data_IF_340843406954
#
_entry.id   IF_340843406954
#
_cell.length_a   1.000
_cell.length_b   1.000
_cell.length_c   1.000
_cell.angle_alpha   90.00
_cell.angle_beta   90.00
_cell.angle_gamma   90.00
#
_symmetry.space_group_name_H-M   'P 1'
#
loop_
_entity.id
_entity.type
_entity.pdbx_description
1 polymer ?
#
# COMPACT_ATOMS: atom_id res chain seq x y z
N UNK A 1 0.06 14.83 -20.48
CA UNK A 1 0.00 14.17 -18.91
C UNK A 1 0.34 12.71 -19.27
N UNK A 2 1.59 12.10 -18.93
CA UNK A 2 2.05 10.29 -19.26
C UNK A 2 0.79 9.59 -18.85
N UNK A 3 0.34 8.69 -19.71
CA UNK A 3 -0.50 7.83 -19.58
C UNK A 3 0.22 6.30 -18.71
N UNK A 4 1.51 6.79 -18.43
CA UNK A 4 2.23 5.96 -17.69
C UNK A 4 2.33 5.78 -15.96
N UNK A 5 1.66 7.52 -15.57
CA UNK A 5 1.48 7.80 -13.73
C UNK A 5 -0.03 7.33 -13.55
N UNK A 6 -0.82 7.60 -14.35
CA UNK A 6 -2.10 6.79 -14.08
C UNK A 6 -2.56 5.37 -13.79
N UNK A 7 -1.35 4.60 -14.94
CA UNK A 7 -1.03 3.25 -14.60
C UNK A 7 -0.66 2.73 -13.28
N UNK A 8 0.49 3.62 -12.63
CA UNK A 8 0.79 3.20 -11.24
C UNK A 8 0.16 3.69 -10.30
N UNK A 9 -1.29 4.01 -10.00
CA UNK A 9 -2.51 4.19 -9.44
C UNK A 9 -3.16 3.19 -9.42
N UNK A 10 -3.29 2.28 -9.62
CA UNK A 10 -3.82 1.23 -9.86
C UNK A 10 -3.33 0.23 -8.45
N UNK A 11 -2.61 0.30 -8.18
CA UNK A 11 -1.41 -0.94 -7.57
C UNK A 11 -2.36 -1.59 -5.78
N UNK A 12 -2.63 -0.76 -4.97
CA UNK A 12 -3.51 -0.47 -3.76
C UNK A 12 -4.50 0.41 -3.98
N UNK A 13 -5.94 0.35 -3.20
CA UNK A 13 -6.43 -0.36 -2.66
C UNK A 13 -8.04 -1.16 -2.66
N UNK A 14 -8.61 -1.78 -2.00
CA UNK A 14 -9.53 -2.02 -1.58
C UNK A 14 -9.64 -2.83 -0.43
N UNK A 15 -9.33 -2.30 0.96
CA UNK A 15 -9.70 -3.30 2.08
C UNK A 15 -10.28 -2.05 3.06
N UNK A 16 -11.34 -1.53 2.91
CA UNK A 16 -12.06 -0.87 3.42
C UNK A 16 -12.88 -1.50 4.45
N UNK A 17 -12.60 -2.94 4.02
CA UNK A 17 -14.19 -3.54 5.05
C UNK A 17 -13.12 -4.40 6.28
N UNK A 18 -12.99 -3.56 7.01
CA UNK A 18 -12.69 -3.88 8.36
C UNK A 18 -14.06 -4.03 9.03
N UNK A 19 -14.40 -5.47 9.02
CA UNK A 19 -15.15 -5.61 9.90
C UNK A 19 -15.30 -7.45 10.43
N UNK A 20 -14.70 -7.58 10.98
CA UNK A 20 -15.00 -8.35 12.43
C UNK A 20 -14.40 -10.19 11.84
N UNK A 21 -13.41 -10.55 11.16
CA UNK A 21 -13.49 -12.13 11.24
C UNK A 21 -11.71 -12.95 11.04
N UNK A 22 -10.81 -11.90 11.25
CA UNK A 22 -9.40 -12.38 11.02
C UNK A 22 -8.62 -12.06 11.85
N UNK A 23 -8.82 -10.88 13.26
CA UNK A 23 -8.31 -10.81 13.94
C UNK A 23 -8.21 -12.02 15.50
N UNK A 24 -8.75 -12.85 15.16
CA UNK A 24 -8.72 -14.15 16.29
C UNK A 24 -7.50 -14.69 17.07
N UNK A 25 -6.73 -14.99 16.29
CA UNK A 25 -5.01 -15.22 16.19
C UNK A 25 -4.08 -14.96 17.10
N UNK A 26 -4.21 -13.63 17.19
CA UNK A 26 -3.06 -12.35 18.15
C UNK A 26 -3.42 -12.22 19.57
N UNK A 27 -4.23 -13.41 20.06
CA UNK A 27 -4.27 -13.58 21.68
C UNK A 27 -3.12 -14.54 22.13
N UNK A 28 -1.98 -13.97 22.56
CA UNK A 28 -0.88 -14.89 23.20
C UNK A 28 0.38 -14.30 23.44
N UNK A 29 0.58 -13.35 24.54
CA UNK A 29 2.05 -12.75 25.16
C UNK A 29 1.44 -11.84 26.22
N UNK A 30 1.51 -12.11 27.46
CA UNK A 30 1.62 -11.06 28.47
C UNK A 30 2.72 -11.17 28.60
N UNK A 31 3.65 -9.92 28.59
CA UNK A 31 4.86 -9.39 28.96
C UNK A 31 4.54 -8.41 30.39
N UNK A 32 5.28 -8.72 31.35
CA UNK A 32 5.15 -8.41 32.52
C UNK A 32 5.65 -7.29 32.45
N UNK A 33 5.25 -6.25 33.09
CA UNK A 33 6.19 -4.67 33.95
C UNK A 33 7.54 -4.98 34.31
N UNK A 34 8.29 -3.94 33.81
CA UNK A 34 9.45 -3.76 33.91
C UNK A 34 9.71 -2.39 33.34
N UNK A 35 10.54 -1.69 34.60
CA UNK A 35 10.37 0.14 34.11
C UNK A 35 11.67 -0.04 32.73
N UNK A 36 11.11 1.34 32.30
CA UNK A 36 11.45 1.92 30.62
C UNK A 36 12.40 2.63 31.31
N UNK A 37 14.07 2.58 31.17
CA UNK A 37 15.26 2.81 30.86
C UNK A 37 15.06 3.68 29.72
N UNK A 38 15.00 4.79 28.90
CA UNK A 38 15.25 5.40 27.92
C UNK A 38 16.92 5.26 27.66
N UNK A 39 17.33 4.23 26.69
CA UNK A 39 18.07 5.01 25.50
C UNK A 39 18.21 5.82 24.57
N UNK A 40 18.05 6.93 23.83
CA UNK A 40 18.79 7.83 23.41
C UNK A 40 19.58 7.34 22.41
N UNK A 41 19.43 7.87 20.88
CA UNK A 41 19.64 7.65 19.83
C UNK A 41 18.49 7.84 18.73
N UNK A 42 18.96 8.58 17.58
CA UNK A 42 18.03 9.04 16.70
C UNK A 42 18.30 7.85 15.08
N UNK A 43 18.77 6.93 15.50
CA UNK A 43 19.18 5.46 14.53
C UNK A 43 18.34 4.20 15.26
N UNK A 44 17.55 4.27 16.54
CA UNK A 44 16.71 3.29 16.58
C UNK A 44 15.97 2.84 15.18
N UNK A 45 15.67 1.82 14.44
CA UNK A 45 14.49 1.59 13.40
C UNK A 45 13.19 1.47 14.48
N UNK A 46 13.06 1.19 15.54
CA UNK A 46 11.45 0.51 16.31
C UNK A 46 11.51 2.41 16.59
N UNK A 47 11.95 3.34 16.99
CA UNK A 47 11.44 4.38 16.83
C UNK A 47 10.17 5.58 15.67
N UNK A 48 10.63 4.84 14.69
CA UNK A 48 9.44 5.28 13.63
C UNK A 48 8.52 4.13 13.54
N UNK A 49 8.12 3.10 14.21
CA UNK A 49 6.92 2.43 14.07
C UNK A 49 5.76 3.27 14.38
N UNK A 50 5.59 3.89 15.45
CA UNK A 50 4.09 4.70 15.51
C UNK A 50 4.29 5.98 14.43
N UNK A 51 4.64 6.31 13.71
CA UNK A 51 4.90 6.90 12.57
C UNK A 51 4.59 6.38 11.31
N UNK A 52 4.86 5.09 10.99
CA UNK A 52 4.99 4.12 10.04
C UNK A 52 3.45 3.42 10.22
N UNK A 53 2.95 3.24 11.60
CA UNK A 53 1.20 2.52 11.51
C UNK A 53 0.88 3.96 11.35
N UNK A 54 0.79 4.93 11.33
CA UNK A 54 0.10 6.04 11.55
C UNK A 54 0.06 6.61 10.12
N UNK A 55 1.08 6.39 9.31
CA UNK A 55 1.33 6.07 7.64
C UNK A 55 0.07 5.65 6.89
N UNK A 56 0.21 3.76 7.46
CA UNK A 56 -0.80 3.03 7.05
C UNK A 56 -2.02 3.18 6.92
N UNK A 57 -2.49 3.98 8.48
CA UNK A 57 -3.29 4.09 8.85
C UNK A 57 -4.35 5.46 7.80
N UNK A 58 -3.40 6.38 7.30
CA UNK A 58 -3.76 7.79 6.63
C UNK A 58 -3.72 7.50 5.15
N UNK A 59 -2.79 6.78 4.96
CA UNK A 59 -2.30 6.86 3.25
C UNK A 59 -3.36 6.98 2.80
N UNK A 60 -4.76 6.45 2.51
CA UNK A 60 -5.97 6.21 1.59
C UNK A 60 -7.20 7.12 2.59
N UNK A 61 -6.84 7.95 3.52
CA UNK A 61 -7.91 8.58 3.89
C UNK A 61 -8.72 9.23 2.96
N UNK A 62 -7.88 10.23 2.07
CA UNK A 62 -8.56 10.68 0.80
C UNK A 62 -8.30 9.22 -0.09
N UNK A 63 -9.56 8.98 -0.93
CA UNK A 63 -9.23 8.28 -2.09
C UNK A 63 -10.51 8.59 -3.17
N UNK A 64 -10.00 9.15 -4.55
CA UNK A 64 -10.61 9.26 -5.57
C UNK A 64 -9.70 8.60 -6.83
N UNK A 65 -10.63 7.98 -7.56
CA UNK A 65 -10.25 7.18 -8.52
C UNK A 65 -9.66 8.33 -9.48
N UNK A 66 -10.27 9.16 -9.79
CA UNK A 66 -10.39 9.97 -10.81
C UNK A 66 -9.39 10.97 -10.72
N UNK A 67 -8.60 11.30 -9.65
CA UNK A 67 -7.57 12.25 -8.91
C UNK A 67 -6.17 11.64 -8.68
N UNK A 68 -5.63 12.96 -9.25
CA UNK A 68 -3.75 12.96 -8.86
C UNK A 68 -3.13 12.61 -8.03
N UNK A 69 -3.98 13.34 -6.52
CA UNK A 69 -3.45 13.80 -5.23
C UNK A 69 -4.01 13.35 -4.16
N UNK A 70 -4.52 12.17 -3.96
CA UNK A 70 -5.10 11.22 -2.92
C UNK A 70 -4.10 11.38 -1.82
N UNK A 71 -2.40 10.77 -2.00
CA UNK A 71 -1.63 10.72 -1.41
C UNK A 71 -1.20 11.99 -0.48
N UNK A 72 -0.97 12.89 -1.46
CA UNK A 72 -0.85 14.32 -1.00
C UNK A 72 -2.26 14.90 -0.06
N UNK A 73 -3.27 14.68 -0.20
CA UNK A 73 -4.66 15.13 0.35
C UNK A 73 -4.74 14.20 2.12
N UNK A 74 -4.06 13.24 1.57
CA UNK A 74 -4.20 12.31 3.09
C UNK A 74 -3.02 12.41 3.54
N UNK A 75 -1.88 12.76 3.29
CA UNK A 75 -1.01 13.20 4.18
C UNK A 75 -1.16 14.18 4.95
N UNK A 76 -1.51 15.79 4.01
CA UNK A 76 -2.53 16.91 4.56
C UNK A 76 -3.02 16.64 5.97
N UNK A 77 -4.09 15.73 5.21
CA UNK A 77 -5.30 15.82 6.11
C UNK A 77 -4.49 14.70 7.43
N UNK A 78 -3.75 13.70 7.45
CA UNK A 78 -2.67 13.51 8.61
C UNK A 78 -2.26 14.41 9.57
N UNK A 79 -1.54 15.25 8.54
CA UNK A 79 -0.53 16.45 9.40
C UNK A 79 -1.85 16.99 10.31
N UNK A 80 -2.60 17.92 9.54
CA UNK A 80 -3.57 18.42 10.35
C UNK A 80 -4.42 17.56 11.70
N UNK A 81 -4.93 16.61 11.55
CA UNK A 81 -5.24 15.67 12.40
C UNK A 81 -4.23 15.24 13.46
N UNK A 82 -3.20 15.31 13.17
CA UNK A 82 -2.06 15.05 14.19
C UNK A 82 -2.39 16.50 14.70
N UNK A 83 -1.65 17.30 14.52
CA UNK A 83 -1.49 18.74 14.69
C UNK A 83 -2.52 18.99 15.90
N UNK A 84 -3.76 18.90 15.25
CA UNK A 84 -5.29 19.20 16.23
C UNK A 84 -5.15 18.31 17.35
N UNK A 85 -4.78 17.43 17.24
CA UNK A 85 -4.20 15.92 18.58
C UNK A 85 -3.64 16.61 19.45
N UNK A 86 -2.91 17.40 19.18
CA UNK A 86 -1.58 17.62 20.16
C UNK A 86 -0.25 16.87 19.69
N UNK A 87 -0.13 16.27 18.84
CA UNK A 87 1.27 15.58 18.76
C UNK A 87 2.25 16.73 17.95
N UNK A 88 3.53 16.18 18.57
CA UNK A 88 4.38 17.11 18.19
C UNK A 88 4.43 17.41 16.22
N UNK A 89 5.27 18.62 16.04
CA UNK A 89 5.38 18.98 14.15
C UNK A 89 5.80 17.75 13.75
N UNK A 90 6.72 17.41 14.16
CA UNK A 90 8.30 16.46 13.84
C UNK A 90 7.17 15.24 13.45
N UNK A 91 6.74 14.98 14.29
CA UNK A 91 5.54 13.05 13.77
C UNK A 91 4.55 13.66 13.07
N UNK A 92 3.39 14.43 13.23
CA UNK A 92 2.83 15.18 12.33
C UNK A 92 3.50 15.06 10.80
N UNK A 93 4.98 15.81 10.47
CA UNK A 93 5.51 15.81 9.25
C UNK A 93 6.32 14.38 9.00
N UNK A 94 6.36 13.54 9.69
CA UNK A 94 7.08 12.25 9.34
C UNK A 94 5.79 11.74 9.12
N UNK A 95 4.71 11.31 9.38
CA UNK A 95 3.70 10.78 8.74
C UNK A 95 2.98 11.52 7.84
N UNK A 96 3.46 12.65 7.20
CA UNK A 96 2.82 13.20 5.84
C UNK A 96 3.82 12.95 4.87
N UNK A 97 4.98 12.64 4.89
CA UNK A 97 5.98 12.54 4.38
C UNK A 97 5.85 10.79 4.01
N UNK A 98 5.73 9.89 4.77
CA UNK A 98 5.39 8.38 4.97
C UNK A 98 3.92 8.03 3.85
N UNK A 99 3.40 8.75 4.40
CA UNK A 99 1.80 8.90 3.43
C UNK A 99 2.31 9.87 1.59
N UNK A 100 2.56 9.86 1.59
CA UNK A 100 3.40 10.96 0.39
C UNK A 100 4.00 9.44 -0.38
N UNK A 101 5.10 8.71 0.40
CA UNK A 101 5.89 8.03 0.10
C UNK A 101 5.31 6.66 -1.06
N UNK A 102 3.87 6.52 -0.06
CA UNK A 102 3.26 5.40 -0.87
C UNK A 102 2.12 5.93 -2.33
N UNK A 103 2.85 7.35 -2.94
CA UNK A 103 2.02 7.18 -4.47
C UNK A 103 2.95 6.79 -5.30
N UNK A 104 4.41 6.76 -4.82
CA UNK A 104 4.87 6.13 -5.83
C UNK A 104 5.74 4.33 -5.78
N UNK A 105 5.35 4.18 -4.40
CA UNK A 105 5.99 2.91 -3.67
C UNK A 105 7.71 2.94 -4.09
N UNK A 106 8.21 4.17 -3.93
CA UNK A 106 9.61 3.92 -4.08
C UNK A 106 10.19 4.62 -2.93
N UNK A 107 11.08 3.64 -1.94
CA UNK A 107 11.57 3.98 -0.63
C UNK A 107 12.92 4.51 -0.82
N UNK A 108 13.23 5.52 -0.18
CA UNK A 108 14.77 6.43 0.22
C UNK A 108 15.11 5.79 1.38
N UNK A 109 14.57 5.31 2.54
CA UNK A 109 14.27 5.20 3.42
C UNK A 109 13.87 3.84 4.18
N UNK A 110 14.31 3.29 4.91
CA UNK A 110 13.97 2.00 5.63
C UNK A 110 12.45 2.26 6.66
N UNK A 111 11.54 3.07 6.94
CA UNK A 111 10.39 3.36 7.29
C UNK A 111 9.65 3.73 6.20
N UNK A 112 10.23 4.19 5.18
CA UNK A 112 9.09 4.09 3.86
C UNK A 112 9.03 2.63 3.01
N UNK A 113 10.41 1.92 2.63
CA UNK A 113 10.16 0.29 2.84
C UNK A 113 9.10 -0.32 3.74
N UNK A 114 9.29 -0.31 4.89
CA UNK A 114 7.70 -0.89 5.59
C UNK A 114 6.49 -0.37 4.93
N UNK A 115 6.25 0.87 5.09
CA UNK A 115 4.95 1.57 4.90
C UNK A 115 4.65 1.24 3.35
N UNK A 116 5.38 0.87 2.85
CA UNK A 116 4.82 0.83 0.97
C UNK A 116 5.05 -0.67 0.98
N UNK A 117 5.76 -1.64 1.72
CA UNK A 117 5.58 -3.22 1.77
C UNK A 117 4.13 -3.53 2.28
N UNK A 118 4.00 -2.85 3.72
CA UNK A 118 2.97 -3.09 4.23
C UNK A 118 1.41 -2.64 3.06
N UNK A 119 1.26 -1.66 2.56
CA UNK A 119 0.22 -0.88 1.20
C UNK A 119 0.40 -1.97 0.20
N UNK A 120 1.46 -2.70 0.01
CA UNK A 120 1.50 -3.79 -1.04
C UNK A 120 0.97 -5.05 -0.73
N UNK A 121 0.87 -5.12 0.51
CA UNK A 121 0.56 -6.49 1.28
C UNK A 121 -0.27 -7.38 0.48
N UNK A 122 -1.56 -6.47 -0.34
CA UNK A 122 -2.58 -7.19 -0.71
C UNK A 122 -2.41 -8.15 -1.98
N UNK A 123 -1.32 -7.70 -2.70
CA UNK A 123 -0.82 -8.29 -3.65
C UNK A 123 -0.27 -9.90 -3.01
N UNK A 124 0.48 -10.02 -2.28
CA UNK A 124 0.59 -11.22 -1.99
C UNK A 124 -0.31 -12.21 -0.64
N UNK A 125 -1.72 -11.60 -0.86
CA UNK A 125 -2.53 -12.30 -0.28
C UNK A 125 -3.23 -13.92 -0.64
N UNK A 126 -3.20 -14.60 -0.83
CA UNK A 126 -3.80 -15.97 -1.57
C UNK A 126 -4.54 -15.89 -2.48
N UNK A 127 -4.30 -17.09 -3.53
CA UNK A 127 -4.98 -16.61 -5.29
C UNK A 127 -6.23 -16.38 -5.06
N UNK A 128 -7.56 -16.89 -4.42
CA UNK A 128 -9.30 -16.32 -4.30
C UNK A 128 -9.10 -14.93 -3.35
N UNK A 129 -8.33 -14.43 -2.73
CA UNK A 129 -8.52 -13.09 -1.58
C UNK A 129 -7.95 -12.62 -2.95
N UNK A 130 -6.67 -12.78 -3.49
CA UNK A 130 -5.98 -11.70 -4.41
C UNK A 130 -7.04 -11.42 -5.44
N UNK A 131 -7.89 -12.51 -6.21
CA UNK A 131 -9.09 -12.27 -7.46
C UNK A 131 -10.22 -11.45 -7.12
N UNK A 132 -10.56 -11.71 -5.68
CA UNK A 132 -11.39 -10.57 -4.94
C UNK A 132 -11.10 -9.01 -5.31
N UNK A 133 -10.02 -9.05 -4.60
CA UNK A 133 -9.10 -7.53 -4.54
C UNK A 133 -9.13 -7.02 -5.98
N UNK A 134 -8.96 -8.00 -7.16
CA UNK A 134 -8.27 -7.37 -8.55
C UNK A 134 -9.60 -7.07 -9.00
N UNK A 135 -10.77 -7.78 -8.47
CA UNK A 135 -12.21 -7.48 -9.25
C UNK A 135 -12.92 -6.24 -8.64
N UNK A 136 -12.91 -5.89 -7.21
CA UNK A 136 -12.48 -4.67 -6.69
C UNK A 136 -12.09 -3.38 -7.08
N UNK A 137 -11.19 -3.67 -7.36
CA UNK A 137 -10.10 -2.74 -8.48
C UNK A 137 -11.22 -2.61 -9.74
N UNK A 138 -10.88 -3.40 -10.36
CA UNK A 138 -11.93 -3.34 -11.53
C UNK A 138 -13.17 -2.47 -11.50
N UNK A 139 -13.82 -2.79 -10.61
CA UNK A 139 -15.58 -2.12 -10.66
C UNK A 139 -14.84 -0.25 -9.77
N UNK A 140 -14.28 -0.23 -8.96
CA UNK A 140 -13.69 1.31 -8.66
C UNK A 140 -13.59 2.08 -9.95
N UNK A 141 -12.89 1.45 -11.05
CA UNK A 141 -12.64 2.31 -11.96
C UNK A 141 -13.61 1.19 -13.03
N UNK A 142 -14.76 1.55 -13.14
CA UNK A 142 -16.24 1.06 -13.76
C UNK A 142 -16.03 1.88 -15.09
N UNK A 143 -15.87 3.24 -14.11
CA UNK A 143 -15.92 4.59 -15.61
C UNK A 143 -14.69 4.49 -16.32
N UNK A 144 -13.60 3.65 -16.41
CA UNK A 144 -12.71 3.67 -17.30
C UNK A 144 -13.03 2.71 -18.33
N UNK A 145 -12.95 2.93 -19.79
CA UNK A 145 -13.62 1.94 -20.92
C UNK A 145 -12.43 0.46 -20.58
N UNK A 146 -12.96 -0.64 -21.29
CA UNK A 146 -12.71 -1.68 -20.98
C UNK A 146 -11.30 -1.74 -21.56
N UNK A 147 -11.18 -1.47 -22.64
CA UNK A 147 -9.42 -1.16 -23.41
C UNK A 147 -8.44 -0.54 -22.59
N UNK A 148 -9.18 0.74 -21.90
CA UNK A 148 -7.82 1.48 -21.87
C UNK A 148 -7.95 0.21 -20.29
N UNK A 149 -8.60 0.24 -19.43
CA UNK A 149 -8.62 -0.74 -18.15
C UNK A 149 -7.70 -1.53 -18.57
N UNK A 150 -7.87 -2.72 -18.97
CA UNK A 150 -6.96 -3.28 -19.74
C UNK A 150 -5.46 -3.40 -20.02
N UNK A 151 -5.51 -2.41 -21.14
CA UNK A 151 -3.91 -1.90 -21.14
C UNK A 151 -3.50 -1.22 -20.10
N UNK A 152 -3.93 -0.31 -19.37
CA UNK A 152 -3.63 0.47 -17.98
C UNK A 152 -2.97 -0.60 -17.11
N UNK A 153 -4.10 -1.55 -16.38
CA UNK A 153 -3.66 -2.49 -15.08
C UNK A 153 -2.48 -3.29 -15.95
N UNK A 154 -2.48 -3.98 -17.30
CA UNK A 154 -1.32 -4.63 -17.68
C UNK A 154 -0.29 -3.83 -18.13
N UNK A 155 -0.22 -2.57 -17.95
CA UNK A 155 0.63 -1.88 -17.66
C UNK A 155 1.46 -2.03 -16.51
N UNK A 156 1.08 -1.72 -15.59
CA UNK A 156 0.81 -1.86 -13.86
C UNK A 156 1.68 -3.18 -13.48
N UNK A 157 0.88 -3.93 -13.57
CA UNK A 157 1.07 -5.31 -13.62
C UNK A 157 2.39 -5.89 -13.84
N UNK A 158 2.84 -5.36 -15.26
CA UNK A 158 4.17 -5.31 -16.13
C UNK A 158 5.57 -4.59 -15.43
N UNK A 159 5.58 -3.57 -14.92
CA UNK A 159 6.10 -2.55 -14.22
C UNK A 159 6.44 -3.08 -12.75
N UNK A 160 5.59 -3.77 -12.02
CA UNK A 160 5.95 -4.58 -11.08
C UNK A 160 6.84 -5.46 -10.77
N UNK A 161 6.31 -6.82 -12.23
CA UNK A 161 6.72 -7.47 -12.66
C UNK A 161 8.54 -7.70 -12.66
N UNK A 162 8.99 -6.68 -13.48
CA UNK A 162 10.23 -5.61 -13.79
C UNK A 162 11.40 -5.14 -13.04
N UNK A 163 10.19 -4.91 -11.56
CA UNK A 163 11.33 -4.79 -10.49
C UNK A 163 11.08 -5.54 -8.83
N UNK A 164 11.44 -5.38 -7.89
CA UNK A 164 11.42 -5.98 -6.78
C UNK A 164 9.59 -5.43 -6.17
N UNK A 165 8.95 -6.11 -6.34
CA UNK A 165 7.87 -5.68 -5.19
C UNK A 165 7.84 -5.33 -4.07
N UNK A 166 8.45 -5.83 -2.74
CA UNK A 166 8.91 -5.49 -1.87
C UNK A 166 9.92 -4.88 -1.42
N UNK A 167 10.43 -4.38 -0.30
CA UNK A 167 11.78 -3.49 -0.48
C UNK A 167 11.90 -4.12 1.01
N UNK A 168 12.01 -4.25 1.80
CA UNK A 168 12.11 -4.66 2.81
C UNK A 168 12.60 -6.39 2.62
N UNK A 169 14.33 -6.90 3.54
CA UNK A 169 14.14 -8.31 2.94
C UNK A 169 13.22 -9.20 3.61
N UNK A 170 12.33 -8.83 4.32
CA UNK A 170 11.87 -9.71 5.31
C UNK A 170 10.33 -10.14 4.44
N UNK A 171 9.84 -9.08 4.08
CA UNK A 171 8.71 -8.99 3.04
C UNK A 171 9.11 -9.51 1.67
N UNK A 172 10.14 -9.38 1.05
CA UNK A 172 10.56 -10.00 -0.06
C UNK A 172 10.95 -11.53 0.01
N UNK A 173 11.26 -11.70 1.04
CA UNK A 173 11.69 -13.71 1.45
C UNK A 173 10.24 -13.98 1.58
N UNK A 174 9.08 -13.08 2.28
CA UNK A 174 7.60 -14.23 2.69
C UNK A 174 6.46 -13.98 1.64
N UNK A 175 6.54 -12.46 0.86
CA UNK A 175 5.63 -12.08 0.39
C UNK A 175 5.52 -12.16 -1.55
N UNK A 176 7.36 -11.90 -1.50
CA UNK A 176 7.57 -11.72 -3.26
C UNK A 176 6.95 -12.67 -4.18
N UNK A 177 6.80 -13.95 -3.65
CA UNK A 177 6.27 -15.35 -4.76
C UNK A 177 5.32 -15.45 -5.00
N UNK A 178 4.58 -15.32 -3.51
CA UNK A 178 3.08 -15.18 -3.84
C UNK A 178 2.20 -13.86 -4.74
N UNK A 179 2.88 -12.99 -4.03
CA UNK A 179 2.61 -11.69 -4.96
C UNK A 179 3.06 -12.08 -6.50
N UNK A 180 4.20 -12.28 -6.94
CA UNK A 180 4.23 -12.62 -8.46
C UNK A 180 3.84 -13.51 -9.48
N UNK A 181 3.38 -14.24 -8.33
CA UNK A 181 2.65 -15.79 -9.08
C UNK A 181 0.64 -14.95 -9.38
N UNK A 182 0.66 -13.89 -8.05
CA UNK A 182 -1.27 -13.49 -8.47
C UNK A 182 -0.70 -12.48 -10.04
N UNK A 183 0.21 -11.55 -9.80
CA UNK A 183 0.69 -10.31 -11.00
C UNK A 183 1.10 -11.33 -12.17
N UNK A 184 1.50 -12.17 -11.92
CA UNK A 184 1.45 -13.20 -13.47
C UNK A 184 0.09 -13.80 -14.24
N UNK A 185 -0.60 -14.31 -13.02
CA UNK A 185 -1.88 -14.67 -13.48
C UNK A 185 -2.80 -13.54 -13.88
N UNK A 186 -2.76 -12.73 -13.23
CA UNK A 186 -4.13 -11.55 -13.58
C UNK A 186 -3.48 -10.54 -14.87
N UNK A 187 -2.12 -10.92 -14.79
CA UNK A 187 -1.58 -10.25 -16.40
C UNK A 187 -2.16 -11.35 -17.56
N UNK A 188 -1.61 -12.34 -17.26
CA UNK A 188 -2.17 -13.72 -18.39
C UNK A 188 -3.93 -13.06 -18.62
N UNK A 189 -4.31 -13.00 -17.87
CA UNK A 189 -6.08 -13.15 -17.90
C UNK A 189 -6.47 -12.05 -18.50
N UNK A 190 -5.56 -10.70 -18.41
CA UNK A 190 -5.92 -9.43 -19.57
C UNK A 190 -5.26 -9.62 -20.57
N UNK A 191 -4.13 -10.08 -20.52
CA UNK A 191 -4.04 -11.00 -22.17
C UNK A 191 -4.56 -11.13 -23.34
N UNK A 192 -5.39 -12.49 -22.92
CA UNK A 192 -6.13 -12.79 -22.90
C UNK A 192 -7.40 -12.07 -23.89
N UNK A 193 -8.31 -11.35 -22.53
CA UNK A 193 -8.93 -10.48 -22.56
C UNK A 193 -8.87 -9.26 -24.04
N UNK A 194 -7.54 -8.63 -23.98
CA UNK A 194 -7.31 -7.84 -24.55
C UNK A 194 -7.30 -8.59 -26.34
N UNK A 195 -6.74 -9.75 -26.78
CA UNK A 195 -7.11 -10.90 -27.83
C UNK A 195 -8.39 -10.87 -28.11
N UNK A 196 -9.64 -10.59 -27.25
CA UNK A 196 -10.60 -11.23 -27.64
C UNK A 196 -11.44 -9.71 -27.30
N UNK A 197 -11.23 -8.83 -27.61
CA UNK A 197 -11.46 -7.07 -28.12
C UNK A 197 -11.76 -7.18 -29.44
N UNK A 198 -13.09 -6.42 -29.80
CA UNK A 198 -13.40 -6.75 -31.50
C UNK A 198 -12.63 -5.39 -31.81
#
# INVERSE_FOLDING_TARGET
MSETLAALRLLVTADRDRGREQDRDWAGGRERDGGWARPGGADNPTSALPACRLAVFFHDAVYDTRTSDNEARSGELAAATLTALGCPRSVAAGVDRLVRATATHLSTGPDEAVVNDADLRVLARPAPAYDVYARRVRREYAWVSQERWVSGRATVLRTLLDQRVYATPWASRHWEPMARANLRRELASLRRELASLP
#
